data_IF_879378587167
#
_entry.id   IF_879378587167
#
_cell.length_a   1.000
_cell.length_b   1.000
_cell.length_c   1.000
_cell.angle_alpha   90.00
_cell.angle_beta   90.00
_cell.angle_gamma   90.00
#
_symmetry.space_group_name_H-M   'P 1'
#
loop_
_entity.id
_entity.type
_entity.pdbx_description
1 polymer ?
#
# COMPACT_ATOMS: atom_id res chain seq x y z
N UNK A 1 -3.45 -15.50 -6.35
CA UNK A 1 -3.49 -14.56 -5.11
C UNK A 1 -2.81 -12.57 -5.35
N UNK A 2 -4.25 -12.15 -5.90
CA UNK A 2 -3.66 -10.65 -5.75
C UNK A 2 -2.88 -10.56 -4.84
N UNK A 3 -1.49 -9.27 -4.98
CA UNK A 3 -1.03 -8.73 -3.64
C UNK A 3 -1.90 -7.06 -3.82
N UNK A 4 -1.44 -6.69 -2.70
CA UNK A 4 -1.92 -5.36 -2.67
C UNK A 4 -0.79 -4.61 -2.28
N UNK A 5 0.01 -4.13 -3.45
CA UNK A 5 1.31 -3.08 -3.61
C UNK A 5 1.08 -2.29 -4.12
N UNK A 6 1.78 -1.43 -4.31
CA UNK A 6 1.80 -0.39 -5.59
C UNK A 6 1.60 -0.88 -6.69
N UNK A 7 0.63 -0.54 -7.26
CA UNK A 7 0.37 -0.19 -8.82
C UNK A 7 0.50 0.81 -9.43
N UNK A 8 1.53 1.20 -9.90
CA UNK A 8 1.82 1.84 -11.17
C UNK A 8 1.11 1.77 -12.55
N UNK A 9 0.24 2.55 -12.71
CA UNK A 9 -0.50 2.12 -13.98
C UNK A 9 -1.74 1.74 -13.88
N UNK A 10 -2.29 1.17 -12.99
CA UNK A 10 -3.50 0.40 -13.03
C UNK A 10 -4.66 1.97 -13.19
N UNK A 11 -5.19 1.73 -14.27
CA UNK A 11 -6.61 2.68 -14.30
C UNK A 11 -7.54 2.72 -12.87
N UNK A 12 -7.24 3.44 -12.75
CA UNK A 12 -8.58 4.08 -11.12
C UNK A 12 -9.38 5.28 -11.97
N UNK A 13 -10.74 5.28 -12.33
CA UNK A 13 -11.16 6.57 -12.66
C UNK A 13 -11.39 6.89 -13.59
N UNK A 14 -10.59 6.09 -14.50
CA UNK A 14 -10.36 6.82 -15.96
C UNK A 14 -8.71 7.23 -16.13
N UNK A 15 -8.03 7.52 -15.30
CA UNK A 15 -6.55 7.97 -14.75
C UNK A 15 -5.82 6.75 -14.27
N UNK A 16 -4.05 6.64 -14.93
CA UNK A 16 -3.60 5.83 -13.95
C UNK A 16 -3.04 5.99 -12.88
N UNK A 17 -3.14 5.39 -11.47
CA UNK A 17 -2.59 5.66 -10.73
C UNK A 17 -1.24 5.39 -10.32
N UNK A 18 -0.53 6.76 -9.94
CA UNK A 18 0.89 6.50 -9.83
C UNK A 18 0.42 6.46 -8.20
N UNK A 19 0.74 5.49 -7.91
CA UNK A 19 0.11 5.25 -6.13
C UNK A 19 -0.06 3.88 -5.94
N UNK A 20 -0.65 3.66 -4.79
CA UNK A 20 -1.32 2.43 -4.15
C UNK A 20 -2.63 2.20 -4.84
N UNK A 21 -3.39 1.32 -5.19
CA UNK A 21 -4.38 1.47 -5.13
C UNK A 21 -5.14 0.42 -4.07
N UNK A 22 -6.15 1.44 -3.38
CA UNK A 22 -6.89 0.99 -2.40
C UNK A 22 -7.80 0.52 -2.49
N UNK A 23 -8.62 -1.21 -2.18
CA UNK A 23 -10.12 -1.40 -2.41
C UNK A 23 -10.93 -1.53 -1.43
N UNK A 24 -11.84 -0.67 -0.76
CA UNK A 24 -12.39 0.22 -0.40
C UNK A 24 -13.58 -1.24 0.47
N UNK A 25 -13.25 -1.07 1.55
CA UNK A 25 -13.88 -2.45 2.49
C UNK A 25 -15.18 -1.68 3.84
N UNK A 26 -15.89 -2.85 4.12
CA UNK A 26 -16.94 -2.19 5.13
C UNK A 26 -16.38 -1.33 6.43
N UNK A 27 -16.61 0.24 6.16
CA UNK A 27 -16.59 0.63 7.33
C UNK A 27 -15.61 1.97 6.94
N UNK A 28 -14.70 1.80 5.79
CA UNK A 28 -13.60 2.76 5.04
C UNK A 28 -14.38 3.91 4.75
N UNK A 29 -13.69 4.80 5.25
CA UNK A 29 -13.93 6.24 4.97
C UNK A 29 -12.45 7.08 4.19
N UNK A 30 -12.79 7.63 3.52
CA UNK A 30 -11.17 8.33 2.83
C UNK A 30 -10.57 9.25 4.16
N UNK A 31 -11.24 9.66 5.24
CA UNK A 31 -10.44 10.05 6.81
C UNK A 31 -9.56 8.27 6.77
N UNK A 32 -10.27 7.70 7.23
CA UNK A 32 -9.53 6.24 8.07
C UNK A 32 -8.46 6.15 6.55
N UNK A 33 -8.39 5.94 5.36
CA UNK A 33 -8.17 6.03 4.23
C UNK A 33 -6.69 6.49 4.27
N UNK A 34 -6.41 7.85 4.96
CA UNK A 34 -5.53 8.67 4.39
C UNK A 34 -4.94 8.50 6.18
N UNK A 35 -5.10 8.17 7.16
CA UNK A 35 -4.59 7.92 8.42
C UNK A 35 -3.57 6.44 7.78
N UNK A 36 -4.10 5.80 7.24
CA UNK A 36 -3.67 4.07 7.35
C UNK A 36 -2.43 4.52 6.35
N UNK A 37 -2.44 5.69 5.32
CA UNK A 37 -1.59 5.76 4.17
C UNK A 37 -0.66 6.77 4.89
N UNK A 38 -0.90 7.37 5.56
CA UNK A 38 -0.30 8.49 6.03
C UNK A 38 -0.26 9.85 4.97
N UNK A 39 -1.42 9.93 3.89
CA UNK A 39 -1.64 10.57 3.38
C UNK A 39 -2.69 12.05 3.97
N UNK A 40 -2.89 13.43 2.90
CA UNK A 40 -4.03 14.20 3.19
C UNK A 40 -4.88 13.70 2.85
N UNK A 41 -5.96 13.81 3.32
CA UNK A 41 -7.56 13.66 2.48
C UNK A 41 -7.44 14.40 1.58
N UNK A 42 -7.01 15.75 1.53
CA UNK A 42 -7.39 16.41 0.46
C UNK A 42 -6.39 15.83 -1.18
N UNK A 43 -5.48 15.13 -0.63
CA UNK A 43 -4.85 14.47 -1.67
C UNK A 43 -5.46 12.99 -2.32
N UNK A 44 -6.39 12.35 -1.43
CA UNK A 44 -6.82 11.40 -1.61
C UNK A 44 -7.87 11.92 -2.92
N UNK A 45 -8.59 13.18 -2.33
CA UNK A 45 -10.18 13.53 -2.94
C UNK A 45 -9.18 14.04 -4.47
N UNK A 46 -8.23 14.51 -4.42
CA UNK A 46 -7.45 15.69 -5.64
C UNK A 46 -7.11 13.87 -6.73
N UNK A 47 -6.93 12.90 -6.27
CA UNK A 47 -5.96 12.10 -7.05
C UNK A 47 -7.43 10.89 -7.53
N UNK A 48 -8.31 11.18 -6.91
CA UNK A 48 -9.70 10.07 -7.14
C UNK A 48 -10.65 11.33 -8.10
N UNK A 49 -10.92 12.09 -9.12
CA UNK A 49 -11.88 12.68 -9.69
C UNK A 49 -12.94 11.58 -9.84
N UNK A 50 -13.96 12.00 -9.80
CA UNK A 50 -15.23 10.84 -10.45
C UNK A 50 -15.52 10.01 -9.17
N UNK A 51 -14.72 9.77 -7.90
CA UNK A 51 -15.23 9.07 -7.03
C UNK A 51 -16.10 10.08 -6.36
N UNK A 52 -17.47 9.17 -5.56
CA UNK A 52 -18.66 9.38 -4.73
C UNK A 52 -17.85 9.73 -3.45
N UNK A 53 -17.01 10.31 -3.06
CA UNK A 53 -16.42 10.82 -1.51
C UNK A 53 -17.05 10.80 -0.56
N UNK A 54 -18.09 11.24 -0.82
CA UNK A 54 -18.91 11.20 0.65
C UNK A 54 -20.00 9.82 0.70
N UNK A 55 -19.90 8.73 -0.60
CA UNK A 55 -20.54 7.66 -0.49
C UNK A 55 -19.71 6.61 -1.31
N UNK A 56 -18.42 6.25 -0.57
CA UNK A 56 -18.11 5.08 -0.81
C UNK A 56 -18.91 4.20 -0.32
N UNK A 57 -18.44 2.97 -1.86
CA UNK A 57 -19.05 1.60 -1.77
C UNK A 57 -17.82 0.92 -1.86
N UNK A 58 -18.15 -0.40 -1.08
CA UNK A 58 -17.33 -1.91 -0.82
C UNK A 58 -16.88 -2.16 -2.52
N UNK A 59 -16.03 -2.48 -2.61
CA UNK A 59 -15.24 -2.69 -4.10
C UNK A 59 -14.62 -1.62 -5.12
N UNK A 60 -15.37 -0.34 -4.30
CA UNK A 60 -14.74 0.67 -4.83
C UNK A 60 -12.64 0.96 -4.96
N UNK A 61 -12.56 1.34 -6.00
CA UNK A 61 -10.59 1.63 -6.39
C UNK A 61 -10.66 3.30 -5.86
N UNK A 62 -9.24 3.21 -4.79
CA UNK A 62 -9.27 4.65 -4.72
C UNK A 62 -7.55 4.87 -5.18
N UNK A 63 -7.11 5.40 -5.80
CA UNK A 63 -5.89 5.89 -5.54
C UNK A 63 -5.32 7.06 -4.60
N UNK A 64 -4.28 6.00 -3.96
CA UNK A 64 -3.92 6.54 -2.45
C UNK A 64 -2.31 7.09 -3.59
N UNK A 65 -1.86 8.33 -3.33
CA UNK A 65 -0.58 9.12 -4.17
C UNK A 65 0.56 8.83 -2.65
N UNK A 66 1.41 8.17 -3.21
CA UNK A 66 2.77 8.07 -2.42
C UNK A 66 3.44 9.44 -2.80
N UNK A 67 3.13 10.21 -1.76
CA UNK A 67 4.14 11.44 -2.04
C UNK A 67 4.58 12.06 -0.40
N UNK A 68 5.74 12.01 0.07
CA UNK A 68 6.57 12.61 -0.35
C UNK A 68 8.28 12.15 -0.14
N UNK A 69 8.23 10.72 -0.56
CA UNK A 69 9.38 10.04 -0.97
C UNK A 69 9.67 9.98 -2.49
N UNK A 70 10.87 10.65 -2.99
CA UNK A 70 11.20 9.91 -4.38
C UNK A 70 11.12 8.78 -4.56
N UNK A 71 10.15 8.21 -5.07
CA UNK A 71 10.51 7.11 -5.89
C UNK A 71 12.01 6.46 -6.53
N UNK A 72 12.66 5.60 -6.37
CA UNK A 72 13.66 5.49 -6.57
C UNK A 72 13.37 5.07 -8.00
N UNK A 73 14.01 5.35 -9.25
CA UNK A 73 14.15 4.51 -10.17
C UNK A 73 14.65 2.97 -9.70
N UNK A 74 14.02 2.14 -10.40
CA UNK A 74 14.16 0.96 -9.95
C UNK A 74 15.38 -0.02 -10.18
N UNK A 75 16.28 1.33 -10.32
CA UNK A 75 17.95 0.85 -10.80
C UNK A 75 19.03 1.73 -9.77
N UNK A 76 18.49 2.66 -9.29
CA UNK A 76 19.20 2.82 -7.94
C UNK A 76 19.24 1.75 -6.68
N UNK A 77 20.91 1.94 -6.60
CA UNK A 77 20.62 0.52 -5.56
C UNK A 77 20.55 0.63 -4.14
N UNK A 78 20.01 2.20 -4.24
CA UNK A 78 19.51 2.13 -2.37
C UNK A 78 17.97 1.34 -2.16
N UNK A 79 17.53 1.26 -0.94
CA UNK A 79 16.60 0.02 -0.47
C UNK A 79 15.34 1.26 -0.17
N UNK A 80 14.68 1.87 -1.25
CA UNK A 80 13.87 2.00 -0.76
C UNK A 80 12.79 1.57 -0.45
N UNK A 81 11.27 1.87 0.02
CA UNK A 81 10.23 0.40 0.65
C UNK A 81 9.18 0.88 -0.41
N UNK A 82 8.46 0.07 -0.59
CA UNK A 82 6.89 0.03 -1.13
C UNK A 82 6.26 0.03 0.08
N UNK A 83 4.89 0.44 0.21
CA UNK A 83 3.94 0.38 1.15
C UNK A 83 3.47 -0.98 1.06
N UNK A 84 2.71 -1.88 2.06
CA UNK A 84 2.16 -2.79 1.68
C UNK A 84 1.04 -3.05 2.57
N UNK A 85 -0.14 -3.38 1.87
CA UNK A 85 -1.51 -3.51 3.11
C UNK A 85 -1.46 -4.87 3.60
N UNK A 86 -1.22 -5.08 4.64
CA UNK A 86 -1.68 -6.25 5.86
C UNK A 86 -3.29 -6.32 5.19
N UNK A 87 -3.63 -7.62 5.10
CA UNK A 87 -4.85 -8.28 4.81
C UNK A 87 -5.23 -8.58 5.79
N UNK A 88 -7.08 -8.90 6.15
CA UNK A 88 -7.49 -9.49 6.96
C UNK A 88 -6.93 -11.48 6.74
N UNK A 89 -7.20 -11.50 8.04
CA UNK A 89 -6.01 -12.84 8.32
C UNK A 89 -4.55 -13.05 7.86
N UNK A 90 -4.21 -11.94 7.84
CA UNK A 90 -2.54 -12.23 7.67
C UNK A 90 -1.28 -12.36 8.75
N UNK A 91 -1.00 -12.92 8.74
CA UNK A 91 0.04 -13.25 10.17
C UNK A 91 1.65 -12.13 9.87
N UNK A 92 1.94 -11.81 10.69
CA UNK A 92 3.47 -11.53 11.02
C UNK A 92 4.28 -12.39 10.05
N UNK A 93 4.28 -13.90 10.67
CA UNK A 93 5.12 -14.68 10.30
C UNK A 93 4.96 -15.13 9.03
N UNK A 94 3.48 -15.22 7.82
CA UNK A 94 3.18 -15.46 6.68
C UNK A 94 3.89 -13.87 5.63
N UNK A 95 3.98 -13.16 6.27
CA UNK A 95 3.83 -11.63 5.38
C UNK A 95 5.65 -11.93 5.64
N UNK A 96 6.08 -11.88 6.62
CA UNK A 96 7.85 -12.05 6.93
C UNK A 96 8.61 -13.54 6.00
N UNK A 97 7.37 -14.64 5.97
CA UNK A 97 7.74 -15.35 5.03
C UNK A 97 7.55 -15.05 3.54
N UNK A 98 6.91 -14.57 3.40
CA UNK A 98 6.11 -14.11 1.73
C UNK A 98 7.21 -12.92 1.54
N UNK A 99 7.92 -12.07 2.31
CA UNK A 99 8.96 -11.14 1.71
C UNK A 99 10.45 -11.40 2.00
N UNK A 100 10.55 -12.49 2.58
CA UNK A 100 11.90 -13.13 3.32
C UNK A 100 12.61 -12.13 3.86
N UNK A 101 11.96 -11.30 4.51
CA UNK A 101 12.65 -10.47 5.55
C UNK A 101 12.61 -11.56 7.48
N UNK A 102 13.44 -11.05 7.47
CA UNK A 102 13.93 -11.36 9.09
C UNK A 102 12.79 -9.68 9.87
N UNK A 103 11.89 -10.57 10.98
CA UNK A 103 11.43 -9.15 11.68
C UNK A 103 12.30 -8.23 12.62
N UNK A 104 13.57 -8.04 12.58
CA UNK A 104 14.62 -6.92 12.42
C UNK A 104 14.41 -6.18 11.12
N UNK A 105 14.68 -6.99 10.14
CA UNK A 105 14.92 -5.66 9.00
C UNK A 105 13.27 -5.75 8.67
N UNK A 106 12.18 -5.88 9.08
CA UNK A 106 11.15 -5.20 8.78
C UNK A 106 10.77 -3.95 9.76
N UNK A 107 11.05 -4.08 11.22
CA UNK A 107 10.79 -3.32 12.36
C UNK A 107 11.62 -2.31 12.18
N UNK A 108 13.38 -2.49 11.46
CA UNK A 108 14.38 -0.92 10.63
C UNK A 108 13.49 0.34 9.92
N UNK A 109 12.28 -0.57 9.07
CA UNK A 109 11.62 0.18 8.43
C UNK A 109 10.52 0.62 8.69
N UNK A 110 9.86 0.25 9.50
CA UNK A 110 9.07 0.20 10.34
C UNK A 110 8.79 0.97 11.93
N UNK A 111 9.39 1.56 12.63
CA UNK A 111 10.28 1.69 13.80
C UNK A 111 8.78 1.50 14.82
N UNK A 112 7.53 1.81 14.44
CA UNK A 112 6.52 1.63 15.25
C UNK A 112 5.32 0.86 15.24
N UNK A 113 5.79 -0.34 14.61
CA UNK A 113 5.07 -1.45 14.30
C UNK A 113 4.79 -2.36 15.81
N UNK A 114 3.66 -2.83 15.62
CA UNK A 114 3.56 -3.72 17.04
C UNK A 114 3.44 -5.21 16.10
N UNK A 115 3.95 -6.14 16.99
CA UNK A 115 3.84 -7.43 16.13
C UNK A 115 2.13 -8.12 16.09
N UNK A 116 1.33 -6.95 16.84
CA UNK A 116 -0.40 -7.03 17.20
C UNK A 116 -0.31 -6.02 15.90
N UNK A 117 -0.20 -5.84 14.77
CA UNK A 117 -0.64 -5.16 13.74
C UNK A 117 -2.31 -5.47 13.54
N UNK A 118 -2.93 -4.67 12.90
CA UNK A 118 -4.34 -4.43 12.53
C UNK A 118 -4.40 -4.39 11.06
N UNK A 119 -5.61 -5.49 10.69
CA UNK A 119 -6.20 -5.30 9.16
C UNK A 119 -5.86 -4.04 8.54
N UNK A 120 -5.13 -3.58 7.51
CA UNK A 120 -5.14 -2.06 6.56
C UNK A 120 -4.34 -1.64 7.87
N UNK A 121 -2.66 -1.98 8.12
CA UNK A 121 -1.88 -1.71 8.46
C UNK A 121 -1.13 -1.29 7.13
N UNK A 122 0.12 -0.81 7.42
CA UNK A 122 0.63 0.05 6.01
C UNK A 122 2.28 -0.71 6.51
N UNK A 123 2.55 -1.57 5.39
CA UNK A 123 3.61 -1.77 6.10
C UNK A 123 5.17 -1.27 5.14
N UNK A 124 6.03 -0.73 5.47
CA UNK A 124 7.17 -0.48 4.05
C UNK A 124 8.23 -1.58 4.32
N UNK A 125 7.73 -2.31 2.82
CA UNK A 125 8.42 -3.32 2.47
C UNK A 125 9.60 -3.02 1.55
N UNK A 126 11.05 -3.68 1.69
CA UNK A 126 12.04 -3.40 0.74
C UNK A 126 11.55 -3.45 -1.07
N UNK A 127 11.33 -3.03 -1.82
CA UNK A 127 11.08 -2.45 -3.03
C UNK A 127 11.70 -3.93 -4.25
N UNK A 128 12.95 -4.24 -3.56
CA UNK A 128 13.09 -5.28 -4.20
C UNK A 128 12.84 -6.52 -3.80
N UNK A 129 11.95 -6.81 -2.70
CA UNK A 129 11.20 -7.44 -2.26
C UNK A 129 10.25 -8.34 -2.69
N UNK A 130 9.36 -7.31 -3.02
CA UNK A 130 7.78 -6.68 -3.74
C UNK A 130 7.76 -7.22 -5.04
N UNK A 131 9.30 -6.33 -6.34
CA UNK A 131 9.53 -6.83 -7.05
C UNK A 131 9.36 -8.03 -7.29
N UNK A 132 10.68 -8.87 -6.45
CA UNK A 132 10.85 -10.39 -7.07
C UNK A 132 9.56 -10.92 -7.16
N UNK A 133 8.65 -10.79 -6.03
CA UNK A 133 7.34 -11.32 -5.99
C UNK A 133 6.47 -11.41 -6.99
N UNK A 134 6.58 -9.99 -7.41
CA UNK A 134 5.64 -10.36 -8.85
C UNK A 134 5.93 -10.89 -9.95
N UNK A 135 7.45 -11.19 -10.14
CA UNK A 135 7.77 -11.88 -11.13
C UNK A 135 7.76 -13.47 -11.17
N UNK A 136 7.73 -13.76 -9.75
CA UNK A 136 7.48 -15.45 -9.23
C UNK A 136 5.96 -15.59 -9.25
N UNK A 137 4.82 -14.95 -9.34
CA UNK A 137 3.68 -15.23 -9.40
C UNK A 137 3.22 -15.02 -10.75
N UNK A 138 3.97 -14.66 -11.76
CA UNK A 138 3.64 -15.22 -13.15
C UNK A 138 3.92 -16.40 -13.70
#
# INVERSE_FOLDING_TARGET
MTMNYYVSGENVNGRPCRGVVHVVKKGDTLYKISRVYDVKVADLIWMNPGVRIYNLQVGDKICVPVSSWEMPDADDGNAETLPYIVRAGETLDAILQTFRLTYEELQKLNEDISPAYAEGTVLNIPSNRILRRRQEAQ
#
